data_IF_682644710760
#
_entry.id   IF_682644710760
#
_cell.length_a   1.000
_cell.length_b   1.000
_cell.length_c   1.000
_cell.angle_alpha   90.00
_cell.angle_beta   90.00
_cell.angle_gamma   90.00
#
_symmetry.space_group_name_H-M   'P 1'
#
loop_
_entity.id
_entity.type
_entity.pdbx_description
1 polymer ?
#
# COMPACT_ATOMS: atom_id res chain seq x y z
N UNK A 1 -10.57 -0.27 -13.63
CA UNK A 1 -11.34 0.34 -12.38
C UNK A 1 -12.99 -0.49 -12.02
N UNK A 2 -12.47 -0.93 -10.78
CA UNK A 2 -13.64 -1.84 -10.04
C UNK A 2 -14.10 -0.67 -8.75
N UNK A 3 -15.72 -1.10 -9.08
CA UNK A 3 -16.72 -0.59 -7.76
C UNK A 3 -16.92 -1.57 -7.35
N UNK A 4 -16.95 -2.15 -5.90
CA UNK A 4 -17.41 -3.54 -5.26
C UNK A 4 -17.88 -3.05 -4.20
N UNK A 5 -18.92 -2.47 -4.13
CA UNK A 5 -19.75 -2.03 -2.51
C UNK A 5 -19.61 -3.17 -1.04
N UNK A 6 -20.35 -4.05 -2.23
CA UNK A 6 -20.64 -5.22 -1.51
C UNK A 6 -19.45 -6.70 -1.52
N UNK A 7 -18.68 -6.79 -2.33
CA UNK A 7 -17.50 -7.74 -2.47
C UNK A 7 -16.34 -7.53 -1.31
N UNK A 8 -16.17 -8.86 -0.80
CA UNK A 8 -15.21 -8.70 0.62
C UNK A 8 -14.11 -9.25 -0.31
N UNK A 9 -13.75 -9.74 -0.99
CA UNK A 9 -12.56 -10.11 -1.68
C UNK A 9 -12.48 -10.07 -3.17
N UNK A 10 -11.37 -9.52 -3.29
CA UNK A 10 -11.04 -9.58 -5.20
C UNK A 10 -9.83 -10.51 -5.50
N UNK A 11 -10.05 -11.89 -6.19
CA UNK A 11 -9.35 -13.11 -6.22
C UNK A 11 -9.03 -13.47 -7.54
N UNK A 12 -8.23 -14.23 -7.87
CA UNK A 12 -8.19 -15.11 -9.23
C UNK A 12 -8.04 -14.55 -10.26
N UNK A 13 -7.20 -13.61 -10.96
CA UNK A 13 -6.92 -12.70 -11.78
C UNK A 13 -5.33 -12.92 -12.15
N UNK A 14 -5.04 -13.70 -12.43
CA UNK A 14 -3.54 -14.62 -13.19
C UNK A 14 -3.39 -13.75 -14.18
N UNK A 15 -3.95 -12.51 -15.43
CA UNK A 15 -3.23 -12.03 -16.26
C UNK A 15 -3.48 -10.66 -16.28
N UNK A 16 -3.77 -10.37 -14.90
CA UNK A 16 -4.80 -8.89 -14.68
C UNK A 16 -3.53 -8.09 -14.21
N UNK A 17 -2.45 -7.43 -15.14
CA UNK A 17 -1.28 -6.42 -15.10
C UNK A 17 -1.75 -4.95 -14.21
N UNK A 18 -2.91 -5.07 -14.28
CA UNK A 18 -3.30 -3.06 -13.38
C UNK A 18 -4.63 -3.27 -12.95
N UNK A 19 -4.96 -3.01 -11.73
CA UNK A 19 -6.14 -2.99 -11.11
C UNK A 19 -6.87 -1.47 -10.70
N UNK A 20 -7.59 -1.24 -10.65
CA UNK A 20 -7.78 0.19 -10.07
C UNK A 20 -8.94 0.27 -9.43
N UNK A 21 -9.27 0.21 -7.46
CA UNK A 21 -10.60 -0.25 -6.80
C UNK A 21 -10.53 1.01 -6.43
N UNK A 22 -12.17 1.31 -6.49
CA UNK A 22 -12.69 2.49 -5.98
C UNK A 22 -13.88 2.76 -5.68
N UNK A 23 -14.18 2.61 -4.20
CA UNK A 23 -15.29 2.49 -3.69
C UNK A 23 -16.09 1.43 -3.11
N UNK A 24 -15.31 0.54 -2.66
CA UNK A 24 -14.87 -0.59 -2.16
C UNK A 24 -15.16 -0.81 -0.71
N UNK A 25 -16.48 -0.01 -0.16
CA UNK A 25 -16.32 -0.43 1.23
C UNK A 25 -16.45 -1.39 1.75
N UNK A 26 -16.30 -2.69 1.86
CA UNK A 26 -16.51 -4.31 2.09
C UNK A 26 -15.75 -5.16 1.65
N UNK A 27 -14.64 -4.10 0.68
CA UNK A 27 -13.25 -5.44 0.47
C UNK A 27 -12.13 -5.24 1.64
N UNK A 28 -12.11 -6.59 2.02
CA UNK A 28 -11.53 -6.70 3.24
C UNK A 28 -9.84 -7.49 2.54
N UNK A 29 -10.15 -8.54 1.73
CA UNK A 29 -8.70 -9.21 0.52
C UNK A 29 -8.65 -9.05 -0.81
N UNK A 30 -7.27 -8.81 -0.85
CA UNK A 30 -6.74 -8.95 -2.37
C UNK A 30 -5.80 -10.08 -2.50
N UNK A 31 -5.98 -11.43 -3.32
CA UNK A 31 -5.18 -12.19 -3.33
C UNK A 31 -5.38 -13.23 -5.38
N UNK A 32 -4.08 -13.66 -5.45
CA UNK A 32 -4.23 -14.48 -6.67
C UNK A 32 -4.10 -13.67 -7.41
N UNK A 33 -3.26 -12.70 -7.43
CA UNK A 33 -3.12 -12.12 -8.49
C UNK A 33 -1.71 -11.67 -9.50
N UNK A 34 -0.71 -13.41 -9.37
CA UNK A 34 0.51 -12.60 -9.92
C UNK A 34 1.34 -12.31 -11.03
N UNK A 35 0.61 -11.56 -12.24
CA UNK A 35 1.12 -11.07 -12.80
C UNK A 35 0.66 -9.49 -12.40
N UNK A 36 0.18 -8.55 -11.04
CA UNK A 36 -0.16 -7.59 -11.30
C UNK A 36 1.18 -6.49 -10.71
N UNK A 37 1.01 -5.55 -12.06
CA UNK A 37 2.45 -4.64 -12.01
C UNK A 37 1.66 -3.43 -11.30
N UNK A 38 0.34 -3.05 -11.43
CA UNK A 38 0.14 -1.17 -10.55
C UNK A 38 -1.36 -2.01 -10.39
N UNK A 39 -1.34 -0.94 -8.88
CA UNK A 39 -2.44 -1.42 -7.90
C UNK A 39 -3.18 0.06 -7.37
N UNK A 40 -4.06 0.45 -7.70
CA UNK A 40 -4.46 1.28 -7.28
C UNK A 40 -6.05 1.55 -5.89
N UNK A 41 -5.84 1.95 -4.79
CA UNK A 41 -7.47 1.30 -4.23
C UNK A 41 -7.19 3.19 -3.44
N UNK A 42 -8.79 3.64 -3.73
CA UNK A 42 -9.46 4.94 -3.23
C UNK A 42 -10.49 4.27 -2.33
N UNK A 43 -10.77 4.70 -0.80
CA UNK A 43 -12.20 4.27 -0.59
C UNK A 43 -12.29 2.99 -0.10
N UNK A 44 -11.49 2.35 0.74
CA UNK A 44 -11.48 0.53 1.10
C UNK A 44 -11.60 0.64 2.30
N UNK A 45 -12.43 1.13 2.66
CA UNK A 45 -12.55 0.85 4.27
C UNK A 45 -12.61 -0.54 5.03
N UNK A 46 -12.67 -1.36 4.54
CA UNK A 46 -12.33 -2.34 5.03
C UNK A 46 -10.94 -3.34 5.22
N UNK A 47 -10.39 -2.43 3.86
CA UNK A 47 -9.23 -3.61 3.45
C UNK A 47 -7.80 -3.01 5.24
N UNK A 48 -7.49 -4.03 5.58
CA UNK A 48 -7.08 -3.91 6.59
C UNK A 48 -5.77 -4.05 6.44
N UNK A 49 -5.19 -4.89 5.04
CA UNK A 49 -4.02 -5.16 5.04
C UNK A 49 -3.46 -5.32 3.74
N UNK A 50 -2.71 -5.14 3.31
CA UNK A 50 -1.76 -5.26 1.79
C UNK A 50 -0.63 -5.70 1.92
N UNK A 51 -0.70 -7.61 1.43
CA UNK A 51 0.67 -8.27 1.39
C UNK A 51 0.76 -8.96 0.19
N UNK A 52 1.84 -9.51 0.02
CA UNK A 52 2.13 -10.48 -0.64
C UNK A 52 1.92 -10.37 -1.94
N UNK A 53 2.47 -9.24 -2.66
CA UNK A 53 2.03 -8.85 -3.98
C UNK A 53 3.46 -8.70 -4.66
N UNK A 54 4.09 -9.93 -5.08
CA UNK A 54 5.52 -9.66 -5.29
C UNK A 54 5.98 -9.33 -6.65
N UNK A 55 5.04 -9.17 -7.53
CA UNK A 55 5.17 -8.55 -9.21
C UNK A 55 4.42 -7.16 -8.61
N UNK A 56 4.20 -6.53 -8.07
CA UNK A 56 3.62 -4.93 -7.69
C UNK A 56 4.72 -4.54 -7.74
N UNK A 57 4.79 -3.37 -9.29
CA UNK A 57 5.87 -2.32 -8.94
C UNK A 57 5.48 -0.90 -8.59
N UNK A 58 3.89 -0.63 -8.17
CA UNK A 58 3.45 0.63 -8.83
C UNK A 58 2.02 0.68 -7.39
N UNK A 59 2.23 1.52 -6.62
CA UNK A 59 1.32 1.31 -5.76
C UNK A 59 0.51 2.25 -5.04
N UNK A 60 -0.81 2.67 -5.52
CA UNK A 60 -1.48 4.09 -4.90
C UNK A 60 -2.77 3.84 -3.77
N UNK A 61 -2.25 3.97 -2.42
CA UNK A 61 -3.63 4.11 -2.01
C UNK A 61 -4.07 4.81 -1.07
N UNK A 62 -5.39 5.50 -0.81
CA UNK A 62 -5.80 6.92 -0.69
C UNK A 62 -7.20 6.00 0.27
N UNK A 63 -7.30 7.58 1.22
CA UNK A 63 -8.43 7.22 2.01
C UNK A 63 -9.00 5.54 2.51
N UNK A 64 -8.16 4.86 2.94
CA UNK A 64 -8.37 3.55 2.89
C UNK A 64 -8.55 3.45 4.18
N UNK A 65 -8.87 4.00 5.27
CA UNK A 65 -9.24 3.93 6.82
C UNK A 65 -8.72 2.92 7.67
N UNK A 66 -9.25 1.78 7.33
CA UNK A 66 -8.59 0.70 8.32
C UNK A 66 -7.12 0.09 7.98
N UNK A 67 -6.71 0.18 6.53
CA UNK A 67 -5.08 -0.55 6.43
C UNK A 67 -4.49 -0.04 7.35
N UNK A 68 -3.95 -1.29 8.29
CA UNK A 68 -3.26 -1.40 9.26
C UNK A 68 -1.60 -1.57 9.25
N UNK A 69 -1.60 -1.94 8.08
CA UNK A 69 0.23 -2.64 7.18
C UNK A 69 -0.27 -3.12 5.65
N UNK A 70 1.05 -2.55 4.97
CA UNK A 70 1.26 -2.78 3.81
C UNK A 70 2.84 -3.43 4.08
N UNK A 71 3.06 -4.55 2.94
CA UNK A 71 4.05 -5.10 3.11
C UNK A 71 4.43 -6.11 1.95
N UNK A 72 5.54 -6.89 1.51
CA UNK A 72 6.03 -8.05 1.40
C UNK A 72 5.59 -7.70 -0.03
N UNK A 73 6.76 -6.90 -0.36
CA UNK A 73 6.22 -6.17 -2.43
C UNK A 73 7.52 -6.48 -2.65
N UNK A 74 8.47 -7.44 -2.96
CA UNK A 74 9.72 -7.63 -3.52
C UNK A 74 10.13 -6.33 -4.87
N UNK A 75 9.24 -6.43 -5.60
CA UNK A 75 9.55 -5.56 -6.91
C UNK A 75 8.71 -3.98 -6.74
N UNK A 76 7.84 -3.77 -5.53
CA UNK A 76 7.65 -2.41 -5.76
C UNK A 76 8.60 -1.44 -5.82
N UNK A 77 8.51 -0.01 -6.65
CA UNK A 77 9.34 0.67 -6.91
C UNK A 77 9.03 1.67 -6.47
N UNK A 78 7.32 2.06 -6.38
CA UNK A 78 6.91 3.24 -5.87
C UNK A 78 5.50 3.01 -5.18
N UNK A 79 5.62 3.62 -3.97
CA UNK A 79 4.07 3.61 -3.42
C UNK A 79 3.97 5.02 -2.89
N UNK A 80 2.34 5.34 -3.10
CA UNK A 80 1.58 6.56 -2.41
C UNK A 80 1.18 5.97 -1.41
N UNK A 81 0.66 6.38 -0.34
CA UNK A 81 -0.39 6.31 1.13
C UNK A 81 -0.74 7.91 1.32
N UNK A 82 -2.33 8.07 0.95
CA UNK A 82 -3.09 9.20 1.52
C UNK A 82 -4.51 8.94 2.54
N UNK A 83 -3.69 9.78 3.28
CA UNK A 83 -4.72 9.14 4.60
C UNK A 83 -5.65 8.05 4.72
N UNK A 84 -4.61 7.27 4.92
CA UNK A 84 -4.66 5.67 5.62
C UNK A 84 -4.37 6.00 6.91
N UNK A 85 -5.26 6.23 8.00
CA UNK A 85 -4.99 6.81 9.10
C UNK A 85 -4.64 6.08 10.17
N UNK A 86 -4.99 4.85 10.32
CA UNK A 86 -4.74 3.18 10.85
C UNK A 86 -3.16 2.97 10.13
N UNK A 87 -2.76 3.12 9.52
CA UNK A 87 -1.55 2.67 8.77
C UNK A 87 -0.62 2.79 10.18
N UNK A 88 -0.15 1.82 10.17
CA UNK A 88 1.26 1.54 11.25
C UNK A 88 2.26 1.38 10.85
N UNK A 89 2.41 0.30 10.09
CA UNK A 89 3.73 -0.15 8.96
C UNK A 89 3.45 -0.89 8.06
N UNK A 90 4.88 -0.15 7.29
CA UNK A 90 5.31 -0.20 6.11
C UNK A 90 6.47 -1.41 5.80
N UNK A 91 6.68 -2.14 5.48
CA UNK A 91 8.02 -3.38 5.73
C UNK A 91 7.80 -3.69 4.27
N UNK A 92 9.44 -4.54 4.06
CA UNK A 92 9.62 -5.48 3.33
C UNK A 92 9.54 -5.36 1.47
N UNK A 93 10.08 -3.70 1.41
CA UNK A 93 9.81 -3.46 0.41
C UNK A 93 11.05 -2.74 -0.34
N UNK A 94 12.28 -4.06 -0.61
CA UNK A 94 13.25 -4.05 -0.68
C UNK A 94 13.75 -2.72 -2.35
N UNK A 95 13.32 -3.05 -3.24
CA UNK A 95 13.27 -2.37 -4.67
C UNK A 95 12.77 -1.12 -4.63
N UNK A 96 11.73 -0.39 -3.48
CA UNK A 96 11.04 0.31 -3.39
C UNK A 96 12.21 1.75 -3.33
N UNK A 97 11.86 2.96 -4.43
CA UNK A 97 12.85 3.92 -4.47
C UNK A 97 12.38 5.19 -4.22
N UNK A 98 11.26 5.00 -4.78
CA UNK A 98 10.13 6.18 -3.72
C UNK A 98 9.17 6.08 -3.29
N UNK A 99 9.10 6.70 -1.73
CA UNK A 99 8.06 6.77 -0.90
C UNK A 99 6.98 8.14 -0.86
N UNK A 100 5.62 8.06 -1.13
CA UNK A 100 5.11 9.45 -0.56
C UNK A 100 4.14 8.94 0.49
N UNK A 101 4.02 9.50 1.67
CA UNK A 101 2.97 9.55 2.96
C UNK A 101 2.36 10.44 3.13
N UNK A 102 1.04 10.58 3.09
CA UNK A 102 0.43 11.83 3.57
C UNK A 102 -0.84 11.32 4.42
N UNK A 103 -0.99 12.13 5.76
CA UNK A 103 -1.75 12.23 6.48
C UNK A 103 -2.15 10.87 6.96
N UNK A 104 -1.16 10.16 7.00
CA UNK A 104 -1.53 8.76 7.92
C UNK A 104 -0.58 8.47 9.30
N UNK A 105 -1.45 9.47 9.98
CA UNK A 105 -1.01 10.14 11.24
C UNK A 105 -0.83 9.04 12.76
N UNK A 106 -0.77 7.35 11.99
CA UNK A 106 -0.32 6.40 13.24
C UNK A 106 0.99 5.78 12.44
N UNK A 107 1.17 5.95 11.68
CA UNK A 107 2.38 5.22 10.51
C UNK A 107 3.49 5.55 11.66
N UNK A 108 4.13 4.27 12.03
CA UNK A 108 5.18 4.51 13.05
C UNK A 108 6.20 3.47 12.86
N UNK A 109 6.40 2.39 11.55
CA UNK A 109 7.38 1.94 11.22
C UNK A 109 7.50 2.05 9.72
N UNK A 110 8.94 1.77 9.42
CA UNK A 110 9.61 1.59 7.94
C UNK A 110 10.11 1.13 8.39
N UNK A 111 9.98 -0.38 7.53
CA UNK A 111 11.24 -1.44 7.53
C UNK A 111 11.69 -2.09 6.44
N UNK A 112 12.52 -2.35 6.40
CA UNK A 112 13.51 -3.11 5.48
C UNK A 112 13.13 -2.59 3.50
N UNK A 113 13.85 -1.47 2.95
CA UNK A 113 13.50 -0.77 2.02
C UNK A 113 14.56 -0.12 1.48
N UNK A 114 16.11 -0.78 1.76
CA UNK A 114 17.71 -0.73 1.42
C UNK A 114 17.68 0.32 0.23
N UNK A 115 16.64 -0.13 -0.45
CA UNK A 115 16.83 0.85 -2.11
C UNK A 115 15.90 2.53 -1.82
N UNK A 116 15.69 3.39 -0.40
CA UNK A 116 14.70 4.57 -0.59
C UNK A 116 15.49 5.77 -0.99
N UNK A 117 15.44 6.48 -1.84
CA UNK A 117 16.11 7.34 -2.03
C UNK A 117 15.14 8.50 -2.18
N UNK A 118 14.22 8.34 -2.07
CA UNK A 118 13.19 9.37 -2.24
C UNK A 118 12.09 9.26 -0.70
N UNK A 119 11.72 9.99 0.21
CA UNK A 119 10.27 10.15 0.73
C UNK A 119 9.55 11.68 1.02
N UNK A 120 8.74 11.66 1.00
CA UNK A 120 8.13 12.86 0.72
C UNK A 120 7.11 12.34 1.70
N UNK A 121 7.02 13.14 2.71
CA UNK A 121 6.58 13.10 4.41
C UNK A 121 5.70 14.24 4.79
N UNK A 122 4.34 14.35 4.34
CA UNK A 122 3.77 15.69 5.23
C UNK A 122 2.93 15.52 6.67
N UNK A 123 3.31 13.93 7.50
CA UNK A 123 3.13 14.39 8.69
C UNK A 123 3.38 15.10 9.55
N UNK A 124 2.57 16.19 10.33
CA UNK A 124 2.75 17.23 11.04
C UNK A 124 3.75 16.88 12.21
N UNK A 125 3.89 15.75 12.74
CA UNK A 125 4.97 15.35 13.41
C UNK A 125 5.67 14.15 13.48
N UNK A 126 7.68 14.66 13.07
CA UNK A 126 7.94 13.66 12.89
C UNK A 126 8.23 12.08 13.69
N UNK A 127 7.62 11.38 13.57
CA UNK A 127 7.24 10.01 14.00
C UNK A 127 8.07 8.49 13.03
N UNK A 128 8.27 9.01 11.73
CA UNK A 128 9.04 7.67 11.25
C UNK A 128 10.77 7.73 11.75
N UNK A 129 10.57 7.46 12.83
CA UNK A 129 12.40 6.97 13.12
C UNK A 129 13.35 6.91 11.64
N UNK A 130 13.83 7.30 11.60
CA UNK A 130 14.96 7.68 10.58
C UNK A 130 15.71 6.41 10.39
N UNK A 131 15.32 5.54 10.16
CA UNK A 131 16.00 4.04 9.70
C UNK A 131 16.88 4.22 9.06
N UNK A 132 18.23 4.91 9.61
CA UNK A 132 19.58 4.73 9.16
C UNK A 132 19.57 3.86 7.94
N UNK A 133 19.68 4.82 7.17
CA UNK A 133 20.91 4.42 6.15
C UNK A 133 22.30 4.24 6.89
N UNK A 134 22.48 2.70 6.71
CA UNK A 134 23.39 2.62 6.94
C UNK A 134 23.88 1.04 5.95
#
# INVERSE_FOLDING_TARGET
VVRCNMLKTLANMPALESLDVRFCGSLEQIAEMPALKSWSAYTCNMLMTLANMPTLESSEVTDCGSLEQVAEMPALKSLRVDRCNMLKTLANMPALESLEVVGCNMLKTLANMPALESVVDSMVEARVGMATFA
#
